data_IF_650541473140
#
_entry.id   IF_650541473140
#
_cell.length_a   1.000
_cell.length_b   1.000
_cell.length_c   1.000
_cell.angle_alpha   90.00
_cell.angle_beta   90.00
_cell.angle_gamma   90.00
#
_symmetry.space_group_name_H-M   'P 1'
#
loop_
_entity.id
_entity.type
_entity.pdbx_description
1 polymer ?
#
# COMPACT_ATOMS: atom_id res chain seq x y z
N UNK A 1 19.42 15.84 -3.48
CA UNK A 1 20.06 15.28 -4.62
C UNK A 1 19.33 14.67 -5.97
N UNK A 2 19.60 15.01 -6.89
CA UNK A 2 18.89 15.44 -8.12
C UNK A 2 18.35 13.93 -9.03
N UNK A 3 17.20 13.59 -9.37
CA UNK A 3 17.09 12.70 -10.25
C UNK A 3 18.26 11.91 -10.97
N UNK A 4 18.94 12.91 -11.80
CA UNK A 4 20.30 12.85 -12.47
C UNK A 4 21.51 11.95 -11.58
N UNK A 5 21.41 12.65 -10.49
CA UNK A 5 22.26 11.98 -9.60
C UNK A 5 21.85 10.60 -8.84
N UNK A 6 20.23 10.46 -8.40
CA UNK A 6 19.95 9.08 -8.06
C UNK A 6 20.35 8.20 -9.14
N UNK A 7 19.61 8.08 -10.96
CA UNK A 7 20.16 7.66 -11.99
C UNK A 7 21.67 7.06 -11.94
N UNK A 8 22.70 8.05 -11.81
CA UNK A 8 24.03 7.90 -11.73
C UNK A 8 24.66 6.85 -10.45
N UNK A 9 23.83 6.89 -9.75
CA UNK A 9 24.40 6.02 -8.43
C UNK A 9 23.74 4.75 -8.21
N UNK A 10 22.11 4.55 -9.34
CA UNK A 10 21.23 3.08 -8.95
C UNK A 10 21.70 2.72 -10.70
N UNK A 11 22.11 3.01 -11.61
CA UNK A 11 21.94 2.92 -13.27
C UNK A 11 20.70 3.16 -13.38
N UNK A 12 20.62 3.41 -14.83
CA UNK A 12 19.24 3.70 -15.74
C UNK A 12 18.96 5.07 -15.58
N UNK A 13 17.79 5.04 -15.97
CA UNK A 13 17.19 6.42 -16.39
C UNK A 13 15.77 6.78 -15.59
N UNK A 14 15.57 6.10 -14.34
CA UNK A 14 13.92 5.71 -13.93
C UNK A 14 13.87 6.90 -13.01
N UNK A 15 14.37 6.90 -12.19
CA UNK A 15 14.43 8.87 -11.82
C UNK A 15 13.73 9.82 -12.67
N UNK A 16 14.64 9.82 -14.00
CA UNK A 16 14.19 11.34 -15.06
C UNK A 16 13.32 10.65 -15.55
N UNK A 17 12.82 9.59 -15.82
CA UNK A 17 11.60 8.97 -16.63
C UNK A 17 10.22 9.60 -15.72
N UNK A 18 10.69 9.51 -14.99
CA UNK A 18 9.12 9.30 -13.68
C UNK A 18 9.35 11.28 -13.77
N UNK A 19 9.88 11.83 -13.77
CA UNK A 19 9.83 13.66 -13.89
C UNK A 19 9.34 13.42 -15.16
N UNK A 20 9.94 12.71 -16.37
CA UNK A 20 9.52 13.39 -17.48
C UNK A 20 7.63 13.26 -17.87
N UNK A 21 7.27 11.92 -17.12
CA UNK A 21 5.77 11.83 -16.95
C UNK A 21 5.14 12.46 -16.23
N UNK A 22 5.80 12.95 -15.08
CA UNK A 22 4.54 13.80 -13.82
C UNK A 22 4.73 15.05 -14.56
N UNK A 23 5.91 15.83 -15.13
CA UNK A 23 5.60 16.83 -15.62
C UNK A 23 4.67 17.26 -16.70
N UNK A 24 4.21 16.37 -17.44
CA UNK A 24 3.53 16.51 -18.56
C UNK A 24 1.90 16.78 -17.87
N UNK A 25 2.14 16.34 -16.60
CA UNK A 25 0.25 16.61 -15.50
C UNK A 25 0.25 18.02 -15.58
N UNK A 26 1.40 19.24 -15.64
CA UNK A 26 1.20 20.10 -15.42
C UNK A 26 0.25 21.02 -16.50
N UNK A 27 1.05 20.56 -17.78
CA UNK A 27 0.35 21.26 -18.97
C UNK A 27 -0.80 20.37 -19.50
N UNK A 28 -1.05 19.28 -18.76
CA UNK A 28 -2.55 18.08 -19.11
C UNK A 28 -2.82 17.51 -17.60
N UNK A 29 -3.89 18.45 -16.88
CA UNK A 29 -4.56 17.90 -15.86
C UNK A 29 -5.41 16.62 -15.90
N UNK A 30 -5.80 16.27 -17.12
CA UNK A 30 -6.29 14.91 -17.09
C UNK A 30 -5.33 13.75 -17.19
N UNK A 31 -4.40 13.60 -17.11
CA UNK A 31 -3.23 12.88 -16.53
C UNK A 31 -3.02 12.39 -15.06
N UNK A 32 -3.82 13.31 -14.30
CA UNK A 32 -3.61 13.47 -12.71
C UNK A 32 -4.63 12.28 -12.05
N UNK A 33 -4.19 11.77 -11.13
CA UNK A 33 -4.74 10.41 -10.56
C UNK A 33 -6.55 11.15 -10.28
N UNK A 34 -6.48 12.15 -9.98
CA UNK A 34 -7.56 12.87 -9.43
C UNK A 34 -8.52 12.88 -10.72
N UNK A 35 -8.46 13.46 -11.95
CA UNK A 35 -9.02 13.85 -13.11
C UNK A 35 -9.54 12.26 -13.64
N UNK A 36 -8.48 11.33 -13.61
CA UNK A 36 -8.65 9.84 -13.80
C UNK A 36 -9.88 9.00 -13.45
N UNK A 37 -9.96 9.50 -11.97
CA UNK A 37 -10.72 8.56 -11.19
C UNK A 37 -12.26 9.07 -11.20
N UNK A 38 -12.15 10.54 -11.19
CA UNK A 38 -13.30 11.20 -11.84
C UNK A 38 -14.45 10.98 -12.57
N UNK A 39 -13.38 11.08 -13.77
CA UNK A 39 -13.94 10.02 -14.82
C UNK A 39 -14.63 9.34 -14.68
N UNK A 40 -13.83 7.99 -14.18
CA UNK A 40 -14.56 6.82 -14.20
C UNK A 40 -16.33 6.63 -13.34
N UNK A 41 -15.62 7.63 -11.99
CA UNK A 41 -16.57 8.08 -11.13
C UNK A 41 -18.01 8.44 -11.82
N UNK A 42 -17.65 9.28 -12.86
CA UNK A 42 -18.84 10.00 -13.25
C UNK A 42 -19.67 8.83 -14.15
N UNK A 43 -18.63 8.05 -14.89
CA UNK A 43 -19.26 7.12 -15.52
C UNK A 43 -20.09 6.03 -15.32
N UNK A 44 -19.45 5.48 -14.32
CA UNK A 44 -20.09 4.34 -13.51
C UNK A 44 -20.30 4.48 -11.85
N UNK A 45 -20.19 5.56 -11.75
CA UNK A 45 -20.55 6.03 -9.86
C UNK A 45 -19.41 5.47 -9.74
N UNK A 46 -19.16 5.95 -7.67
CA UNK A 46 -18.15 5.58 -6.98
C UNK A 46 -18.24 4.18 -6.81
N UNK A 47 -19.43 3.27 -6.27
CA UNK A 47 -19.63 2.24 -5.97
C UNK A 47 -19.34 1.03 -7.23
N UNK A 48 -19.55 1.53 -8.45
CA UNK A 48 -19.37 0.75 -9.64
C UNK A 48 -17.67 0.63 -10.08
N UNK A 49 -17.21 1.95 -10.41
CA UNK A 49 -15.51 2.14 -9.91
C UNK A 49 -15.03 0.70 -9.22
N UNK A 50 -15.41 1.20 -7.65
CA UNK A 50 -14.81 0.33 -6.70
C UNK A 50 -14.87 -1.16 -6.76
N UNK A 51 -16.19 -1.52 -7.06
CA UNK A 51 -16.28 -3.11 -7.24
C UNK A 51 -15.33 -3.35 -9.03
N UNK A 52 -15.55 -2.50 -10.00
CA UNK A 52 -14.72 -2.99 -10.41
C UNK A 52 -12.99 -3.33 -10.65
N UNK A 53 -12.46 -2.61 -10.31
CA UNK A 53 -11.05 -2.02 -9.32
C UNK A 53 -10.80 -3.38 -8.32
N UNK A 54 -12.00 -3.59 -7.40
CA UNK A 54 -11.65 -4.28 -6.17
C UNK A 54 -11.80 -6.02 -7.29
N UNK A 55 -12.78 -6.20 -8.30
CA UNK A 55 -12.60 -7.56 -8.93
C UNK A 55 -11.29 -8.07 -9.76
N UNK A 56 -10.84 -6.59 -10.26
CA UNK A 56 -9.70 -6.83 -11.45
C UNK A 56 -8.42 -6.90 -10.48
N UNK A 57 -8.44 -6.55 -9.40
CA UNK A 57 -6.96 -6.70 -8.47
C UNK A 57 -7.01 -7.38 -7.67
N UNK A 58 -8.63 -8.30 -7.29
CA UNK A 58 -8.56 -9.66 -6.55
C UNK A 58 -8.42 -10.87 -7.30
N UNK A 59 -8.46 -10.94 -8.70
CA UNK A 59 -8.21 -11.60 -9.69
C UNK A 59 -6.67 -11.65 -10.12
N UNK A 60 -6.29 -10.57 -10.38
CA UNK A 60 -4.73 -10.40 -10.15
C UNK A 60 -3.89 -10.86 -9.35
N UNK A 61 -4.20 -10.66 -8.38
CA UNK A 61 -3.34 -10.87 -7.24
C UNK A 61 -3.49 -12.09 -6.23
N UNK A 62 -4.30 -12.88 -6.98
CA UNK A 62 -4.60 -14.18 -6.61
C UNK A 62 -3.87 -15.18 -7.42
N UNK A 63 -3.36 -14.23 -8.85
CA UNK A 63 -2.78 -15.64 -9.60
C UNK A 63 -1.56 -15.34 -9.83
N UNK A 64 -1.17 -14.20 -9.35
CA UNK A 64 0.56 -13.89 -9.23
C UNK A 64 1.09 -14.76 -8.16
N UNK A 65 2.24 -15.16 -8.26
CA UNK A 65 3.28 -16.48 -7.51
C UNK A 65 4.16 -15.55 -6.58
N UNK A 66 3.85 -15.99 -5.31
CA UNK A 66 5.05 -15.53 -4.34
C UNK A 66 6.55 -15.20 -4.77
N UNK A 67 6.74 -13.65 -4.64
CA UNK A 67 8.39 -13.52 -5.36
C UNK A 67 9.39 -13.82 -4.24
N UNK A 68 9.06 -13.10 -2.87
CA UNK A 68 9.74 -13.04 -1.96
C UNK A 68 9.63 -13.61 -0.85
N UNK A 69 8.45 -14.26 -0.27
CA UNK A 69 7.73 -14.56 0.99
C UNK A 69 7.31 -16.26 0.25
N UNK A 70 7.01 -17.36 0.97
CA UNK A 70 6.46 -18.37 1.08
C UNK A 70 5.25 -18.37 1.82
N UNK A 71 4.58 -19.51 1.69
CA UNK A 71 3.50 -19.28 2.56
C UNK A 71 3.44 -20.07 3.67
N UNK A 72 4.57 -21.04 3.75
CA UNK A 72 5.21 -21.28 5.12
C UNK A 72 6.10 -20.17 5.94
N UNK A 73 6.39 -19.19 5.23
CA UNK A 73 6.37 -18.01 5.89
C UNK A 73 5.43 -17.24 6.66
N UNK A 74 4.36 -17.24 5.94
CA UNK A 74 3.50 -16.33 6.31
C UNK A 74 2.45 -17.03 7.18
N UNK A 75 2.79 -18.48 7.27
CA UNK A 75 2.20 -19.49 8.38
C UNK A 75 2.62 -19.35 9.39
N UNK A 76 4.18 -18.99 10.06
CA UNK A 76 4.42 -18.88 10.86
C UNK A 76 4.74 -18.14 11.31
N UNK A 77 4.97 -16.71 10.68
CA UNK A 77 4.58 -15.22 11.35
C UNK A 77 3.38 -15.11 11.67
N UNK A 78 2.26 -15.67 11.36
CA UNK A 78 0.67 -15.53 11.75
C UNK A 78 0.26 -16.61 13.33
N UNK A 79 1.33 -17.70 13.25
CA UNK A 79 1.48 -18.70 14.83
C UNK A 79 2.06 -17.72 15.97
N UNK A 80 3.12 -17.18 15.27
CA UNK A 80 4.17 -16.09 16.06
C UNK A 80 3.23 -15.04 16.39
N UNK A 81 2.52 -14.69 15.77
CA UNK A 81 1.50 -13.17 15.97
C UNK A 81 0.66 -13.51 17.41
N UNK A 82 0.13 -15.12 17.14
CA UNK A 82 -0.85 -15.19 18.25
C UNK A 82 -0.30 -15.20 19.37
N UNK A 83 0.77 -16.02 19.10
CA UNK A 83 1.80 -16.08 20.59
C UNK A 83 2.22 -14.62 21.36
N UNK A 84 2.86 -13.75 20.15
CA UNK A 84 3.00 -12.46 20.96
C UNK A 84 1.80 -12.01 21.42
N UNK A 85 0.98 -12.01 20.81
CA UNK A 85 -0.43 -11.55 21.34
C UNK A 85 -1.18 -12.07 22.96
N UNK A 86 -1.16 -13.17 23.12
CA UNK A 86 -1.05 -13.93 23.92
C UNK A 86 -0.15 -13.66 25.55
N UNK A 87 1.37 -13.16 24.63
CA UNK A 87 1.89 -13.20 26.21
C UNK A 87 1.74 -11.93 26.53
N UNK A 88 1.55 -10.97 25.90
CA UNK A 88 1.00 -9.60 26.35
C UNK A 88 -0.04 -9.50 26.98
N UNK A 89 -0.93 -10.15 26.39
CA UNK A 89 -2.31 -10.21 27.27
C UNK A 89 -2.44 -11.26 28.69
N UNK A 90 -1.22 -11.88 28.82
CA UNK A 90 -1.11 -12.77 29.87
C UNK A 90 -0.15 -11.72 31.20
N UNK A 91 0.87 -10.61 30.42
CA UNK A 91 1.50 -10.10 31.22
C UNK A 91 1.36 -8.80 32.00
N UNK A 92 -0.22 -8.94 31.24
CA UNK A 92 -1.05 -7.55 31.88
C UNK A 92 -1.33 -7.61 33.61
N UNK A 93 -0.99 -6.61 34.37
CA UNK A 93 -1.07 -6.59 35.39
C UNK A 93 -2.02 -5.89 36.06
N UNK A 94 -2.49 -5.04 35.05
CA UNK A 94 -3.58 -3.77 35.80
C UNK A 94 -4.78 -3.91 34.84
N UNK A 95 -5.98 -3.14 34.97
CA UNK A 95 -6.50 -3.06 34.27
C UNK A 95 -6.73 -2.02 33.32
N UNK A 96 -7.33 -2.02 32.15
CA UNK A 96 -7.26 -1.35 30.82
C UNK A 96 -7.42 0.10 31.23
N UNK A 97 -8.15 0.35 32.28
CA UNK A 97 -8.89 1.85 33.18
C UNK A 97 -7.52 2.46 33.76
N UNK A 98 -6.72 1.52 34.66
CA UNK A 98 -5.42 2.12 35.26
C UNK A 98 -4.27 2.09 34.18
N UNK A 99 -4.30 1.54 33.11
CA UNK A 99 -3.20 1.52 32.36
C UNK A 99 -3.49 2.73 31.73
N UNK A 100 -4.84 3.05 31.10
CA UNK A 100 -5.06 4.37 30.06
C UNK A 100 -5.06 5.81 31.32
N UNK A 101 -5.19 5.40 32.88
CA UNK A 101 -5.22 6.95 33.45
C UNK A 101 -3.69 7.11 33.38
N UNK A 102 -2.45 6.57 32.96
CA UNK A 102 -1.16 7.17 32.93
C UNK A 102 -0.76 7.52 32.07
N UNK A 103 -0.99 7.51 30.62
CA UNK A 103 -1.49 7.79 29.74
C UNK A 103 -1.54 9.36 29.36
N UNK A 104 -2.54 9.70 30.27
CA UNK A 104 -3.05 11.42 30.53
C UNK A 104 -1.77 11.93 31.00
#
# INVERSE_FOLDING_TARGET
>A
MSPKTLDSVYGGEAYQQVCDQLVESFDNPELTFSARILRSMIDQGIGGTGRALSAEYRDMLRQEPLEVLSEAEFAAERDASVVRQSEIEAADTESFEAFLAKQA
#
